data_IF_725522747399
#
_entry.id   IF_725522747399
#
_cell.length_a   1.000
_cell.length_b   1.000
_cell.length_c   1.000
_cell.angle_alpha   90.00
_cell.angle_beta   90.00
_cell.angle_gamma   90.00
#
_symmetry.space_group_name_H-M   'P 1'
#
loop_
_entity.id
_entity.type
_entity.pdbx_description
1 polymer ?
#
# COMPACT_ATOMS: atom_id res chain seq x y z
N UNK A 1 3.14 9.79 -22.98
CA UNK A 1 2.92 8.77 -22.58
C UNK A 1 4.04 8.25 -21.94
N UNK A 2 3.93 7.79 -21.27
CA UNK A 2 4.91 6.82 -20.19
C UNK A 2 5.48 7.71 -19.03
N UNK A 3 4.64 8.01 -17.81
CA UNK A 3 5.11 8.43 -16.08
C UNK A 3 6.66 7.26 -16.29
N UNK A 4 7.52 8.35 -16.69
CA UNK A 4 8.84 7.92 -15.43
C UNK A 4 8.76 8.05 -14.12
N UNK A 5 8.17 7.39 -13.26
CA UNK A 5 8.29 6.92 -11.79
C UNK A 5 9.01 5.82 -11.63
N UNK A 6 10.32 5.41 -11.79
CA UNK A 6 11.00 4.03 -11.87
C UNK A 6 12.05 4.28 -11.00
N UNK A 7 12.16 4.97 -9.76
CA UNK A 7 13.57 5.70 -9.17
C UNK A 7 13.38 5.78 -7.83
N UNK A 8 12.26 5.19 -6.95
CA UNK A 8 12.56 5.17 -5.55
C UNK A 8 11.49 4.28 -5.28
N UNK A 9 12.26 2.92 -5.40
CA UNK A 9 10.80 1.37 -4.99
C UNK A 9 11.36 1.22 -3.29
N UNK A 10 12.59 2.13 -2.71
CA UNK A 10 12.25 2.53 -1.00
C UNK A 10 11.07 3.52 -0.63
N UNK A 11 10.44 3.84 -1.19
CA UNK A 11 9.51 5.16 -0.85
C UNK A 11 8.59 5.48 -1.81
N UNK A 12 7.26 4.68 -1.93
CA UNK A 12 6.22 5.09 -2.43
C UNK A 12 5.15 5.42 -1.58
N UNK A 13 5.01 6.42 -1.75
CA UNK A 13 3.79 7.30 -0.80
C UNK A 13 2.15 6.32 -0.86
N UNK A 14 1.37 6.64 0.16
CA UNK A 14 0.22 5.71 0.23
C UNK A 14 -0.75 5.63 -1.05
N UNK A 15 -0.07 7.28 -1.81
CA UNK A 15 -1.31 7.25 -2.84
C UNK A 15 -0.64 6.50 -3.53
N UNK A 16 0.60 6.37 -4.06
CA UNK A 16 1.43 5.88 -5.52
C UNK A 16 0.82 4.51 -5.17
N UNK A 17 0.71 3.92 -3.92
CA UNK A 17 0.86 2.29 -3.63
C UNK A 17 -0.97 1.67 -4.12
N UNK A 18 -1.55 2.43 -3.68
CA UNK A 18 -3.47 2.41 -3.56
C UNK A 18 -3.91 3.25 -4.73
N UNK A 19 -3.33 3.33 -5.50
CA UNK A 19 -3.88 4.66 -6.93
C UNK A 19 -4.17 3.93 -7.75
N UNK A 20 -2.90 2.71 -8.55
CA UNK A 20 -3.08 1.68 -9.24
C UNK A 20 -4.35 0.89 -9.28
N UNK A 21 -5.40 1.51 -10.83
CA UNK A 21 -6.01 0.66 -11.48
C UNK A 21 -5.94 -1.25 -11.18
N UNK A 22 -4.69 -1.25 -11.49
CA UNK A 22 -4.59 -2.60 -11.72
C UNK A 22 -4.71 -3.22 -10.02
N UNK A 23 -5.54 -4.11 -10.34
CA UNK A 23 -5.37 -4.88 -8.65
C UNK A 23 -3.79 -5.70 -8.01
N UNK A 24 -3.53 -6.25 -8.89
CA UNK A 24 -1.88 -6.88 -8.90
C UNK A 24 -1.08 -6.19 -8.51
N UNK A 25 -0.97 -5.31 -9.55
CA UNK A 25 0.20 -4.57 -8.87
C UNK A 25 0.08 -3.83 -7.22
N UNK A 26 -1.22 -3.15 -7.01
CA UNK A 26 -1.95 -2.56 -5.70
C UNK A 26 -1.54 -3.46 -4.79
N UNK A 27 -1.75 -4.84 -5.08
CA UNK A 27 -1.76 -5.93 -4.29
C UNK A 27 -0.23 -6.31 -3.78
N UNK A 28 0.23 -6.16 -4.60
CA UNK A 28 2.14 -6.30 -4.88
C UNK A 28 2.27 -5.03 -4.05
N UNK A 29 2.46 -4.13 -4.10
CA UNK A 29 2.45 -2.81 -3.53
C UNK A 29 2.26 -2.72 -1.76
N UNK A 30 1.07 -3.34 -1.68
CA UNK A 30 0.58 -3.39 -0.25
C UNK A 30 1.84 -4.92 0.20
N UNK A 31 1.93 -6.02 -0.11
CA UNK A 31 2.88 -7.24 0.34
C UNK A 31 4.80 -6.75 0.95
N UNK A 32 4.91 -5.85 -0.42
CA UNK A 32 6.48 -5.19 -0.21
C UNK A 32 6.51 -4.34 1.08
N UNK A 33 5.31 -3.55 1.41
CA UNK A 33 5.95 -2.64 3.06
C UNK A 33 6.17 -3.68 3.91
N UNK A 34 7.74 -3.22 4.49
CA UNK A 34 8.65 -4.00 4.95
C UNK A 34 8.46 -2.84 6.57
N UNK A 35 7.48 -2.01 7.07
CA UNK A 35 7.18 -1.58 8.06
C UNK A 35 5.90 -0.97 8.75
N UNK A 36 5.69 -1.25 9.76
CA UNK A 36 4.32 -1.25 10.58
C UNK A 36 3.59 0.59 10.16
N UNK A 37 4.50 1.37 10.20
CA UNK A 37 4.27 2.79 9.69
C UNK A 37 4.09 3.00 8.50
N UNK A 38 4.96 2.42 6.87
CA UNK A 38 4.19 2.69 6.52
C UNK A 38 2.14 1.63 6.09
N UNK A 39 2.31 1.21 6.44
CA UNK A 39 0.91 0.36 6.29
C UNK A 39 0.24 1.10 7.35
N UNK A 40 0.01 1.86 7.79
CA UNK A 40 -0.45 2.80 8.92
C UNK A 40 -1.20 3.51 8.08
N UNK A 41 -0.01 4.77 7.38
CA UNK A 41 -0.04 5.67 6.50
C UNK A 41 -0.99 5.22 5.72
N UNK A 42 -0.77 4.19 4.44
CA UNK A 42 -1.66 3.55 4.10
C UNK A 42 -3.02 3.35 4.20
N UNK A 43 -3.58 2.78 5.73
CA UNK A 43 -4.78 2.82 6.01
C UNK A 43 -5.17 3.97 6.49
N UNK A 44 -4.59 4.95 7.01
CA UNK A 44 -5.00 6.28 7.06
C UNK A 44 -5.59 6.90 5.73
N UNK A 45 -4.55 7.06 4.76
CA UNK A 45 -4.97 7.41 3.07
C UNK A 45 -6.40 6.81 2.57
N UNK A 46 -6.07 5.16 2.59
CA UNK A 46 -7.36 4.26 2.30
C UNK A 46 -8.15 5.08 3.11
N UNK A 47 -8.81 5.36 4.36
CA UNK A 47 -9.93 5.72 5.39
C UNK A 47 -10.25 6.86 4.82
N UNK A 48 -9.33 8.07 4.79
CA UNK A 48 -9.60 9.07 3.91
C UNK A 48 -10.34 9.41 2.67
N UNK A 49 -9.95 8.16 2.29
CA UNK A 49 -10.23 8.41 0.53
C UNK A 49 -11.87 7.36 0.02
N UNK A 50 -11.37 6.34 -0.54
CA UNK A 50 -12.21 5.43 -0.98
C UNK A 50 -12.86 4.62 -0.16
N UNK A 51 -11.91 4.22 1.02
CA UNK A 51 -12.15 3.59 2.30
C UNK A 51 -12.49 2.13 1.88
N UNK A 52 -11.50 1.22 0.92
CA UNK A 52 -12.32 0.12 0.11
C UNK A 52 -11.74 -1.18 0.98
N UNK A 53 -12.69 -1.83 2.05
CA UNK A 53 -12.71 -2.48 3.08
C UNK A 53 -11.68 -3.72 2.50
N UNK A 54 -11.56 -4.13 1.24
CA UNK A 54 -10.96 -5.47 1.06
C UNK A 54 -9.32 -4.92 0.74
N UNK A 55 -8.64 -3.86 0.59
CA UNK A 55 -7.58 -2.70 0.03
C UNK A 55 -7.48 -3.24 2.00
N UNK A 56 -8.60 -2.03 2.74
CA UNK A 56 -8.02 -2.35 4.23
C UNK A 56 -8.06 -3.66 5.17
N UNK A 57 -8.56 -4.66 5.00
CA UNK A 57 -7.94 -6.20 4.97
C UNK A 57 -6.84 -6.89 4.64
N UNK A 58 -6.48 -6.08 3.27
CA UNK A 58 -4.70 -6.46 2.94
C UNK A 58 -3.50 -5.59 3.83
N UNK A 59 -4.18 -4.65 4.17
CA UNK A 59 -3.52 -3.95 4.70
C UNK A 59 -3.28 -4.34 6.01
N UNK A 60 -4.49 -4.69 6.78
CA UNK A 60 -4.42 -5.28 7.83
C UNK A 60 -3.38 -6.49 8.24
N UNK A 61 -3.57 -7.51 7.04
CA UNK A 61 -2.93 -9.01 7.08
C UNK A 61 -1.35 -8.52 7.04
N UNK A 62 -1.35 -7.62 6.45
CA UNK A 62 0.44 -7.04 6.18
C UNK A 62 0.79 -6.70 7.68
N UNK A 63 0.05 -5.82 8.71
CA UNK A 63 0.38 -5.61 10.08
C UNK A 63 0.54 -6.10 10.63
N UNK A 64 -0.22 -7.33 10.63
CA UNK A 64 -0.06 -8.75 11.43
C UNK A 64 1.33 -9.22 11.02
N UNK A 65 1.65 -9.62 9.50
CA UNK A 65 2.24 -10.32 9.03
C UNK A 65 4.12 -9.54 9.70
N UNK A 66 3.89 -8.90 9.95
CA UNK A 66 5.08 -7.26 10.22
C UNK A 66 5.12 -7.58 11.69
N UNK A 67 4.24 -8.03 12.27
CA UNK A 67 4.05 -7.65 14.03
C UNK A 67 4.29 -9.55 14.35
N UNK A 68 4.11 -10.42 13.59
CA UNK A 68 4.36 -11.93 13.91
C UNK A 68 5.64 -12.19 13.73
N UNK A 69 6.51 -11.26 12.85
CA UNK A 69 8.19 -11.45 11.98
C UNK A 69 8.91 -10.80 13.53
#
# INVERSE_FOLDING_TARGET
>A
MSSQESENAGTLTPEQRLTPTNLDLRRACIVTIADIETVQACVAYENAHQNREPILRRLAQQAAELRAE
#
